data_IF_275763908680
#
_entry.id   IF_275763908680
#
_cell.length_a   1.000
_cell.length_b   1.000
_cell.length_c   1.000
_cell.angle_alpha   90.00
_cell.angle_beta   90.00
_cell.angle_gamma   90.00
#
_symmetry.space_group_name_H-M   'P 1'
#
loop_
_entity.id
_entity.type
_entity.pdbx_description
1 polymer ?
#
# COMPACT_ATOMS: atom_id res chain seq x y z
N UNK A 1 -12.30 -21.74 -4.20
CA UNK A 1 -11.35 -21.12 -5.04
C UNK A 1 -9.85 -21.01 -4.80
N UNK A 2 -9.08 -22.10 -5.23
CA UNK A 2 -7.63 -21.87 -4.71
C UNK A 2 -7.49 -20.73 -5.28
N UNK A 3 -6.34 -19.99 -4.59
CA UNK A 3 -5.64 -18.40 -5.06
C UNK A 3 -4.30 -18.99 -5.02
N UNK A 4 -4.07 -19.08 -6.35
CA UNK A 4 -2.40 -19.36 -6.74
C UNK A 4 -1.78 -18.57 -7.14
N UNK A 5 -2.16 -16.93 -7.05
CA UNK A 5 -1.22 -15.94 -7.78
C UNK A 5 -0.23 -15.27 -7.19
N UNK A 6 0.28 -16.21 -5.72
CA UNK A 6 1.61 -15.68 -5.27
C UNK A 6 1.70 -14.59 -4.86
N UNK A 7 0.44 -13.68 -4.82
CA UNK A 7 0.75 -12.14 -4.37
C UNK A 7 0.78 -12.46 -2.47
N UNK A 8 1.11 -11.38 -1.89
CA UNK A 8 0.88 -11.33 -0.46
C UNK A 8 -0.11 -10.77 -0.28
N UNK A 9 -0.77 -11.16 1.03
CA UNK A 9 -1.74 -11.11 1.65
C UNK A 9 -1.93 -9.79 2.18
N UNK A 10 -2.64 -9.10 3.01
CA UNK A 10 -3.11 -7.83 3.38
C UNK A 10 -2.26 -7.70 4.69
N UNK A 11 -2.39 -8.62 5.84
CA UNK A 11 -1.59 -9.32 6.98
C UNK A 11 0.15 -9.25 6.65
N UNK A 12 -0.06 -10.20 5.45
CA UNK A 12 1.92 -9.95 5.40
C UNK A 12 2.15 -8.28 4.24
N UNK A 13 1.43 -7.98 3.81
CA UNK A 13 1.51 -6.62 3.06
C UNK A 13 1.78 -5.47 4.86
N UNK A 14 1.01 -5.38 5.41
CA UNK A 14 0.92 -4.35 6.80
C UNK A 14 1.88 -4.72 7.45
N UNK A 15 2.69 -5.82 7.98
CA UNK A 15 3.20 -6.60 8.61
C UNK A 15 5.14 -5.85 8.60
N UNK A 16 4.70 -6.36 7.00
CA UNK A 16 5.96 -5.96 5.79
C UNK A 16 6.27 -4.15 6.19
N UNK A 17 5.31 -3.34 5.79
CA UNK A 17 5.28 -1.80 6.13
C UNK A 17 5.79 -1.57 7.41
N UNK A 18 5.24 -2.02 8.08
CA UNK A 18 5.28 -1.94 9.94
C UNK A 18 7.12 -1.86 10.26
N UNK A 19 7.51 -3.05 9.25
CA UNK A 19 8.90 -4.19 10.11
C UNK A 19 9.49 -2.68 9.10
N UNK A 20 9.44 -1.98 8.07
CA UNK A 20 10.51 -1.32 7.26
C UNK A 20 10.58 0.15 8.57
N UNK A 21 9.36 0.36 8.49
CA UNK A 21 9.06 1.97 9.56
C UNK A 21 9.29 2.91 8.55
N UNK A 22 8.87 3.07 7.10
CA UNK A 22 9.31 3.79 6.02
C UNK A 22 8.61 5.28 6.47
N UNK A 23 9.02 6.19 6.20
CA UNK A 23 8.87 7.62 5.97
C UNK A 23 7.50 7.88 5.40
N UNK A 24 7.35 7.11 4.24
CA UNK A 24 6.12 7.46 2.92
C UNK A 24 6.49 5.85 2.73
N UNK A 25 5.04 5.29 1.69
CA UNK A 25 4.49 4.37 1.56
C UNK A 25 3.69 4.70 0.36
N UNK A 26 4.27 3.50 -1.09
CA UNK A 26 2.83 4.00 -2.57
C UNK A 26 2.28 2.89 -2.57
N UNK A 27 0.80 2.64 -2.70
CA UNK A 27 0.32 1.42 -2.67
C UNK A 27 -0.37 1.67 -4.30
N UNK A 28 0.31 1.00 -5.49
CA UNK A 28 0.20 0.95 -6.76
C UNK A 28 -0.56 -0.26 -6.69
N UNK A 29 -0.87 -0.43 -8.59
CA UNK A 29 -1.38 -1.42 -9.14
C UNK A 29 -2.48 -2.80 -8.10
N UNK A 30 -3.44 -2.03 -7.60
CA UNK A 30 -4.56 -3.07 -6.58
C UNK A 30 -5.28 -2.14 -7.54
N UNK A 31 -6.68 -2.72 -7.08
CA UNK A 31 -8.00 -2.15 -7.18
C UNK A 31 -8.31 -0.83 -6.24
N UNK A 32 -9.02 -0.49 -6.38
CA UNK A 32 -9.51 0.71 -4.90
C UNK A 32 -9.60 0.62 -4.14
N UNK A 33 -10.47 -0.58 -3.89
CA UNK A 33 -10.94 -0.58 -2.53
C UNK A 33 -10.22 -1.53 -1.42
N UNK A 34 -9.16 -2.51 -2.61
CA UNK A 34 -7.68 -3.11 -1.70
C UNK A 34 -6.87 -2.17 -0.97
N UNK A 35 -6.55 -1.28 -1.77
CA UNK A 35 -5.54 -0.14 -1.85
C UNK A 35 -6.13 0.49 0.08
N UNK A 36 -7.50 1.04 -0.68
CA UNK A 36 -8.24 2.03 0.30
C UNK A 36 -8.38 1.16 1.50
N UNK A 37 -8.72 -0.17 2.03
CA UNK A 37 -8.06 -0.83 3.41
C UNK A 37 -7.27 -0.81 4.19
N UNK A 38 -6.02 -0.62 3.32
CA UNK A 38 -4.47 -0.94 3.64
C UNK A 38 -4.55 0.50 3.96
N UNK A 39 -4.84 1.69 3.51
CA UNK A 39 -4.44 2.89 3.32
C UNK A 39 -5.35 3.63 4.92
N UNK A 40 -6.63 2.98 5.14
CA UNK A 40 -6.93 3.31 6.57
C UNK A 40 -6.18 3.02 7.71
N UNK A 41 -6.04 1.73 7.72
CA UNK A 41 -5.54 1.25 8.64
C UNK A 41 -3.67 1.58 9.13
N UNK A 42 -3.21 1.94 7.87
CA UNK A 42 -1.56 2.57 8.03
C UNK A 42 -1.43 3.70 7.70
N UNK A 43 -2.29 4.93 7.55
CA UNK A 43 -2.13 5.84 7.53
C UNK A 43 -1.74 7.03 8.62
N UNK A 44 -2.23 6.17 9.81
CA UNK A 44 -1.95 7.08 11.08
C UNK A 44 -0.28 7.34 11.24
N UNK A 45 0.35 5.96 11.22
CA UNK A 45 1.77 5.72 10.69
C UNK A 45 2.78 6.14 9.67
N UNK A 46 2.33 5.59 9.22
CA UNK A 46 3.11 5.94 7.40
C UNK A 46 2.62 6.96 6.14
N UNK A 47 3.02 7.88 6.00
CA UNK A 47 2.66 8.44 4.61
C UNK A 47 2.37 8.17 4.09
N UNK A 48 0.96 7.38 3.23
CA UNK A 48 0.89 6.53 2.14
C UNK A 48 0.33 7.80 0.67
N UNK A 49 0.80 7.41 0.18
CA UNK A 49 0.36 7.61 -1.48
C UNK A 49 -0.32 7.11 -2.45
N UNK A 50 -1.71 7.42 -2.91
CA UNK A 50 -2.70 6.66 -3.58
C UNK A 50 -2.52 7.36 -5.50
N UNK A 51 -1.46 6.79 -6.15
CA UNK A 51 -1.26 7.08 -6.92
C UNK A 51 -2.49 7.02 -8.06
N UNK A 52 -2.62 7.96 -9.25
CA UNK A 52 -4.01 7.48 -10.38
C UNK A 52 -3.26 7.39 -11.48
N UNK A 53 -3.14 6.40 -12.57
CA UNK A 53 -2.89 6.16 -13.24
C UNK A 53 -2.18 7.28 -14.36
N UNK A 54 -1.35 7.50 -14.97
CA UNK A 54 -0.65 8.51 -15.61
C UNK A 54 -1.02 9.82 -14.98
N UNK A 55 -0.93 9.93 -13.66
CA UNK A 55 -0.47 11.50 -13.03
C UNK A 55 0.95 10.85 -12.63
N UNK A 56 1.39 12.00 -12.58
CA UNK A 56 2.96 12.07 -11.57
C UNK A 56 2.57 11.96 -10.46
N UNK A 57 3.56 11.80 -9.12
CA UNK A 57 3.56 12.05 -7.63
C UNK A 57 4.90 12.81 -7.31
N UNK A 58 4.85 13.68 -6.79
CA UNK A 58 6.30 14.40 -6.37
C UNK A 58 6.31 14.17 -5.08
N UNK A 59 7.36 13.23 -4.34
CA UNK A 59 7.43 12.68 -3.01
C UNK A 59 8.68 13.73 -2.24
N UNK A 60 8.55 14.30 -1.38
CA UNK A 60 9.86 15.28 -1.04
C UNK A 60 10.19 14.33 0.22
N UNK A 61 11.46 14.39 0.77
CA UNK A 61 12.39 14.09 1.75
C UNK A 61 12.81 14.72 2.59
#
# INVERSE_FOLDING_TARGET
>A
QFQLSNHAGHSELCDFANKCNPQSMILFHAPEESRDVIFSEMSEKINIHLPVNGTPIHINS
#
